data_IF_376265135445
#
_entry.id   IF_376265135445
#
_cell.length_a   1.000
_cell.length_b   1.000
_cell.length_c   1.000
_cell.angle_alpha   90.00
_cell.angle_beta   90.00
_cell.angle_gamma   90.00
#
_symmetry.space_group_name_H-M   'P 1'
#
loop_
_entity.id
_entity.type
_entity.pdbx_description
1 polymer ?
#
# COMPACT_ATOMS: atom_id res chain seq x y z
N UNK A 1 -6.93 32.69 -1.63
CA UNK A 1 -7.30 33.04 -2.52
C UNK A 1 -7.38 35.10 -2.14
N UNK A 2 -8.78 35.05 -1.32
CA UNK A 2 -8.79 36.35 -0.74
C UNK A 2 -7.91 37.17 0.71
N UNK A 3 -6.82 35.93 0.74
CA UNK A 3 -5.89 36.60 1.93
C UNK A 3 -5.13 37.20 0.77
N UNK A 4 -4.48 36.37 -0.07
CA UNK A 4 -3.25 36.90 -1.00
C UNK A 4 -3.54 38.02 -1.82
N UNK A 5 -4.96 38.22 -2.17
CA UNK A 5 -5.73 39.57 -2.76
C UNK A 5 -5.71 41.12 -1.94
N UNK A 6 -5.81 40.40 -0.38
CA UNK A 6 -6.12 41.53 0.82
C UNK A 6 -4.44 41.80 0.51
N UNK A 7 -3.02 40.77 0.67
CA UNK A 7 -1.77 41.19 0.67
C UNK A 7 -1.09 41.83 -0.46
N UNK A 8 -2.14 42.27 -1.59
CA UNK A 8 -1.41 43.04 -3.22
C UNK A 8 -0.84 42.22 -3.94
N UNK A 9 -0.95 40.96 -3.74
CA UNK A 9 -0.17 39.83 -4.16
C UNK A 9 -1.09 39.68 -5.52
N UNK A 10 -0.27 39.46 -6.40
CA UNK A 10 -1.08 38.63 -8.04
C UNK A 10 -1.79 37.71 -7.69
N UNK A 11 -2.98 37.71 -8.25
CA UNK A 11 -4.31 36.38 -8.10
C UNK A 11 -4.62 35.86 -9.51
N UNK A 12 -4.52 35.02 -9.72
CA UNK A 12 -5.27 34.65 -10.98
C UNK A 12 -6.99 34.77 -10.94
N UNK A 13 -7.64 35.24 -12.01
CA UNK A 13 -8.94 35.02 -11.76
C UNK A 13 -9.49 33.68 -11.47
N UNK A 14 -9.92 33.98 -10.19
CA UNK A 14 -10.71 32.94 -9.20
C UNK A 14 -12.28 32.57 -9.72
N UNK A 15 -13.27 31.71 -9.28
CA UNK A 15 -14.76 31.22 -9.41
C UNK A 15 -14.83 30.55 -8.32
N UNK A 16 -15.45 30.82 -7.39
CA UNK A 16 -15.95 29.72 -6.29
C UNK A 16 -17.12 28.70 -6.66
N UNK A 17 -17.08 27.70 -7.20
CA UNK A 17 -18.20 26.64 -8.35
C UNK A 17 -18.75 25.76 -7.10
N UNK A 18 -20.16 26.06 -6.33
CA UNK A 18 -21.07 24.93 -5.69
C UNK A 18 -21.45 23.82 -6.53
N UNK A 19 -21.91 23.78 -7.37
CA UNK A 19 -22.64 22.91 -8.26
C UNK A 19 -21.58 21.44 -8.57
N UNK A 20 -20.42 21.72 -8.27
CA UNK A 20 -19.56 20.29 -8.70
C UNK A 20 -18.55 19.92 -7.15
N UNK A 21 -18.09 18.85 -7.44
CA UNK A 21 -16.95 18.18 -6.94
C UNK A 21 -15.55 18.85 -6.97
N UNK A 22 -14.96 18.63 -5.89
CA UNK A 22 -13.19 19.07 -6.79
C UNK A 22 -12.29 17.92 -7.11
N UNK A 23 -13.02 16.84 -7.13
CA UNK A 23 -12.54 15.24 -8.08
C UNK A 23 -13.00 16.34 -8.92
N UNK A 24 -14.53 16.31 -9.83
CA UNK A 24 -14.43 16.59 -10.91
C UNK A 24 -14.10 18.02 -11.47
N UNK A 25 -13.23 18.96 -10.60
CA UNK A 25 -12.73 20.18 -11.04
C UNK A 25 -11.57 19.76 -11.70
N UNK A 26 -10.50 18.95 -10.29
CA UNK A 26 -9.10 17.86 -10.64
C UNK A 26 -9.33 17.42 -12.41
N UNK A 27 -10.09 16.49 -12.36
CA UNK A 27 -10.11 16.15 -13.95
C UNK A 27 -10.32 16.71 -15.16
N UNK A 28 -11.54 17.63 -14.80
CA UNK A 28 -11.08 19.30 -16.02
C UNK A 28 -10.48 19.76 -16.30
N UNK A 29 -9.08 19.74 -15.39
CA UNK A 29 -7.84 20.37 -15.29
C UNK A 29 -7.33 19.43 -15.97
N UNK A 30 -7.14 18.18 -15.45
CA UNK A 30 -6.30 16.89 -16.32
C UNK A 30 -7.00 16.93 -18.00
N UNK A 31 -7.84 16.97 -18.48
CA UNK A 31 -8.51 17.13 -19.56
C UNK A 31 -8.19 18.36 -20.49
N UNK A 32 -7.71 19.47 -19.49
CA UNK A 32 -6.78 20.82 -20.40
C UNK A 32 -8.39 21.49 -20.19
N UNK A 33 -9.28 21.32 -20.15
CA UNK A 33 -10.99 22.71 -20.03
C UNK A 33 -10.68 23.35 -18.55
N UNK A 34 -10.33 23.45 -17.66
CA UNK A 34 -9.70 24.13 -16.54
C UNK A 34 -7.99 24.39 -16.88
N UNK A 35 -7.74 25.49 -16.42
CA UNK A 35 -6.56 26.34 -16.50
C UNK A 35 -5.88 25.46 -14.92
N UNK A 36 -6.43 25.75 -13.57
CA UNK A 36 -5.89 25.21 -12.67
C UNK A 36 -7.39 25.39 -11.75
N UNK A 37 -7.12 24.65 -10.88
CA UNK A 37 -8.17 24.49 -9.72
C UNK A 37 -7.40 24.64 -8.17
N UNK A 38 -8.19 24.33 -7.27
CA UNK A 38 -7.40 24.19 -5.79
C UNK A 38 -8.15 23.17 -5.09
N UNK A 39 -7.52 22.57 -4.12
CA UNK A 39 -8.08 21.35 -3.90
C UNK A 39 -7.26 21.09 -2.49
N UNK A 40 -7.88 20.38 -1.99
CA UNK A 40 -7.05 19.87 -0.18
C UNK A 40 -6.13 18.68 -1.01
N UNK A 41 -5.10 18.98 -0.12
CA UNK A 41 -3.59 17.93 -0.83
C UNK A 41 -4.11 16.50 -0.67
N UNK A 42 -5.11 16.27 0.57
CA UNK A 42 -5.21 14.52 0.54
C UNK A 42 -6.63 14.23 -0.41
N UNK A 43 -7.10 15.21 -1.12
CA UNK A 43 -8.05 15.12 -2.51
C UNK A 43 -6.95 14.74 -3.39
N UNK A 44 -6.39 15.57 -3.74
CA UNK A 44 -4.94 15.54 -5.00
C UNK A 44 -4.33 14.59 -4.99
N UNK A 45 -3.85 14.13 -3.91
CA UNK A 45 -2.80 12.55 -4.18
C UNK A 45 -3.38 11.48 -3.99
N UNK A 46 -4.87 11.37 -3.69
CA UNK A 46 -5.61 10.61 -3.97
C UNK A 46 -6.24 10.55 -5.22
N UNK A 47 -6.58 11.50 -6.33
CA UNK A 47 -6.68 11.51 -7.43
C UNK A 47 -5.48 11.38 -8.72
N UNK A 48 -4.15 12.04 -7.93
CA UNK A 48 -2.71 11.57 -8.80
C UNK A 48 -2.39 9.87 -9.31
N UNK A 49 -2.94 9.25 -8.49
CA UNK A 49 -2.82 7.75 -9.37
C UNK A 49 -3.81 7.82 -10.35
N UNK A 50 -5.07 8.29 -10.44
CA UNK A 50 -6.05 8.41 -11.81
C UNK A 50 -5.42 9.48 -12.95
N UNK A 51 -4.89 10.62 -11.96
CA UNK A 51 -4.45 11.47 -13.56
C UNK A 51 -3.10 12.14 -13.18
N UNK A 52 -2.01 11.52 -13.15
CA UNK A 52 -0.98 11.42 -12.96
C UNK A 52 -0.28 12.18 -13.51
N UNK A 53 -0.63 13.37 -14.64
CA UNK A 53 -0.39 14.28 -15.01
C UNK A 53 -0.52 15.64 -14.52
N UNK A 54 -1.28 15.29 -13.57
CA UNK A 54 -1.69 16.65 -12.58
C UNK A 54 -0.32 17.13 -12.04
N UNK A 55 -0.05 18.48 -11.76
CA UNK A 55 1.00 18.97 -11.31
C UNK A 55 0.39 19.93 -9.93
N UNK A 56 1.39 20.32 -8.62
CA UNK A 56 1.22 20.62 -7.39
C UNK A 56 2.21 21.79 -7.22
N UNK A 57 2.37 22.95 -8.14
CA UNK A 57 3.20 23.62 -8.36
C UNK A 57 3.44 24.74 -6.94
N UNK A 58 2.90 24.61 -5.77
CA UNK A 58 2.09 25.68 -4.53
C UNK A 58 1.50 25.01 -3.94
N UNK A 59 1.79 25.16 -2.56
CA UNK A 59 0.74 25.16 -1.39
C UNK A 59 0.24 26.65 -0.92
N UNK A 60 -1.20 26.86 -0.97
CA UNK A 60 -1.97 28.09 -0.92
C UNK A 60 -2.10 28.49 0.51
N UNK A 61 -1.69 27.33 1.76
CA UNK A 61 -2.11 28.01 3.16
C UNK A 61 -1.01 26.88 3.73
N UNK A 62 -0.58 27.47 5.12
CA UNK A 62 -0.39 26.65 6.05
C UNK A 62 -1.43 25.03 6.25
N UNK A 63 -0.66 23.74 6.49
CA UNK A 63 -1.57 22.65 7.63
C UNK A 63 -2.34 23.39 8.13
N UNK A 64 -3.66 22.65 7.63
CA UNK A 64 -4.92 22.92 8.85
C UNK A 64 -5.63 21.89 9.42
N UNK A 65 -6.01 21.62 10.65
CA UNK A 65 -6.61 20.19 11.09
C UNK A 65 -7.94 20.36 10.61
N UNK A 66 -8.29 19.50 9.92
CA UNK A 66 -9.56 19.11 10.09
C UNK A 66 -10.74 19.08 11.60
N UNK A 67 -11.71 19.33 11.18
CA UNK A 67 -13.00 19.31 12.58
C UNK A 67 -14.15 18.73 12.45
N UNK A 68 -15.03 17.97 12.49
CA UNK A 68 -16.45 17.91 12.44
C UNK A 68 -17.19 19.42 12.94
N UNK A 69 -18.17 19.83 11.96
CA UNK A 69 -18.45 20.93 12.37
C UNK A 69 -20.39 20.09 13.19
N UNK A 70 -20.51 20.77 14.05
CA UNK A 70 -21.44 20.39 15.07
C UNK A 70 -22.37 21.73 15.20
N UNK A 71 -24.06 21.29 15.08
CA UNK A 71 -24.56 22.46 15.82
C UNK A 71 -24.44 23.25 17.28
N UNK A 72 -24.77 24.54 16.85
CA UNK A 72 -24.31 25.02 18.51
C UNK A 72 -25.03 24.53 19.37
N UNK A 73 -26.45 24.06 19.81
CA UNK A 73 -27.30 23.41 20.67
C UNK A 73 -26.95 22.20 21.00
N UNK A 74 -25.80 21.51 20.47
CA UNK A 74 -25.38 19.59 20.45
C UNK A 74 -24.74 19.48 21.38
N UNK A 75 -24.18 20.54 22.55
CA UNK A 75 -22.97 20.43 23.52
C UNK A 75 -22.39 18.80 24.19
N UNK A 76 -23.69 18.19 24.58
CA UNK A 76 -23.51 16.64 24.99
C UNK A 76 -22.99 15.73 23.98
N UNK A 77 -23.34 15.80 22.48
CA UNK A 77 -22.71 15.21 21.75
C UNK A 77 -21.54 15.45 21.49
N UNK A 78 -21.36 17.13 21.05
CA UNK A 78 -19.73 17.67 20.91
C UNK A 78 -18.90 16.85 21.75
N UNK A 79 -19.16 17.07 23.71
CA UNK A 79 -18.07 16.35 24.38
C UNK A 79 -18.36 15.00 24.14
N UNK A 80 -18.86 13.81 23.58
CA UNK A 80 -19.15 12.15 23.82
C UNK A 80 -18.65 12.26 22.46
N UNK A 81 -18.59 13.11 21.20
CA UNK A 81 -17.08 12.83 20.08
C UNK A 81 -15.62 13.28 20.92
N UNK A 82 -15.81 14.34 21.31
CA UNK A 82 -14.76 14.62 21.90
C UNK A 82 -13.87 13.68 22.84
N UNK A 83 -14.73 13.10 23.51
CA UNK A 83 -14.13 12.03 24.72
C UNK A 83 -13.68 10.53 23.29
N UNK A 84 -14.46 10.27 22.91
CA UNK A 84 -14.69 8.80 21.73
C UNK A 84 -13.58 9.31 21.13
N UNK A 85 -13.13 10.59 20.39
CA UNK A 85 -11.85 11.09 19.47
C UNK A 85 -10.88 10.81 19.93
N UNK A 86 -10.34 11.41 21.59
CA UNK A 86 -9.28 11.12 22.03
C UNK A 86 -9.48 9.55 22.78
N UNK A 87 -10.18 9.02 22.77
CA UNK A 87 -9.76 7.15 23.26
C UNK A 87 -9.52 6.58 21.85
N UNK A 88 -10.05 7.36 20.66
CA UNK A 88 -10.14 6.61 19.48
C UNK A 88 -8.46 6.38 18.89
N UNK A 89 -7.45 8.20 19.30
CA UNK A 89 -6.90 8.22 18.92
C UNK A 89 -5.86 7.52 20.24
N UNK A 90 -5.57 7.42 21.13
CA UNK A 90 -4.90 6.76 22.66
C UNK A 90 -4.96 5.87 21.81
N UNK A 91 -5.71 4.71 21.28
CA UNK A 91 -5.29 2.93 20.87
C UNK A 91 -4.89 3.30 19.74
N UNK A 92 -4.30 4.21 18.97
CA UNK A 92 -3.91 4.06 17.92
C UNK A 92 -4.98 3.93 16.71
N UNK A 93 -6.27 4.09 16.98
CA UNK A 93 -6.92 3.80 15.38
C UNK A 93 -7.23 4.83 14.33
N UNK A 94 -7.12 5.97 14.68
CA UNK A 94 -6.52 7.13 14.20
C UNK A 94 -5.11 6.76 13.10
N UNK A 95 -4.20 6.47 13.71
CA UNK A 95 -3.24 5.82 12.91
C UNK A 95 -3.36 4.77 11.86
N UNK A 96 -4.42 3.64 12.52
CA UNK A 96 -4.82 2.62 11.27
C UNK A 96 -5.52 2.94 10.35
N UNK A 97 -6.84 4.02 10.82
CA UNK A 97 -7.82 4.72 9.70
C UNK A 97 -6.48 5.24 8.41
N UNK A 98 -5.24 5.72 8.77
CA UNK A 98 -4.83 6.94 8.00
C UNK A 98 -4.08 6.31 7.13
N UNK A 99 -2.98 5.42 7.57
CA UNK A 99 -2.45 4.11 7.09
C UNK A 99 -3.08 3.77 6.07
N UNK A 100 -4.32 2.79 6.28
CA UNK A 100 -5.01 1.95 5.74
C UNK A 100 -5.46 2.88 4.04
N UNK A 101 -6.01 4.19 4.57
CA UNK A 101 -6.27 4.85 3.25
C UNK A 101 -4.98 5.78 3.10
N UNK A 102 -4.38 6.12 3.79
CA UNK A 102 -3.32 7.27 3.38
C UNK A 102 -1.80 6.97 3.15
N UNK A 103 -1.29 5.97 3.68
CA UNK A 103 0.06 5.26 3.47
C UNK A 103 0.62 5.50 2.39
N UNK A 104 -0.05 4.92 1.51
CA UNK A 104 -0.15 5.10 0.32
C UNK A 104 0.46 5.96 -0.40
N UNK A 105 0.60 7.47 -0.21
CA UNK A 105 0.84 8.35 -1.07
C UNK A 105 1.66 9.00 -0.37
N UNK A 106 2.52 9.28 0.14
CA UNK A 106 3.72 9.33 1.10
C UNK A 106 4.70 9.92 -0.47
N UNK A 107 5.04 8.87 -1.33
CA UNK A 107 6.05 8.33 -2.48
C UNK A 107 4.84 8.70 -3.89
N UNK A 108 4.05 9.85 -4.23
CA UNK A 108 3.65 9.36 -5.34
C UNK A 108 4.59 9.76 -6.68
N UNK A 109 5.37 8.96 -7.32
CA UNK A 109 5.97 8.75 -8.49
C UNK A 109 5.24 8.59 -9.46
N UNK A 110 5.41 9.74 -10.65
CA UNK A 110 4.84 9.74 -12.08
C UNK A 110 5.35 9.04 -12.86
N UNK A 111 6.68 9.09 -12.42
CA UNK A 111 7.43 7.67 -13.95
C UNK A 111 6.39 6.26 -13.54
N UNK A 112 6.88 6.29 -11.99
CA UNK A 112 6.31 4.67 -11.85
C UNK A 112 4.50 4.42 -12.03
N UNK A 113 3.92 6.03 -11.78
CA UNK A 113 2.54 4.96 -12.04
C UNK A 113 2.20 5.00 -13.61
N UNK A 114 2.74 6.28 -14.10
CA UNK A 114 2.37 5.75 -15.67
C UNK A 114 2.59 4.94 -16.27
N UNK A 115 4.22 4.13 -15.56
CA UNK A 115 4.43 3.29 -16.15
C UNK A 115 3.43 1.85 -15.87
N UNK A 116 3.12 1.80 -14.35
CA UNK A 116 2.18 0.72 -14.09
C UNK A 116 1.03 0.84 -14.87
N UNK A 117 0.18 2.40 -15.25
CA UNK A 117 -1.21 2.03 -15.84
C UNK A 117 -0.79 1.47 -17.16
N UNK A 118 0.36 1.94 -17.94
CA UNK A 118 0.52 1.15 -19.25
C UNK A 118 0.46 0.34 -19.53
N UNK A 119 1.17 -0.72 -18.67
CA UNK A 119 1.48 -2.12 -18.39
C UNK A 119 0.57 -2.58 -18.03
N UNK A 120 -0.76 -1.74 -17.06
CA UNK A 120 -2.19 -2.48 -17.06
C UNK A 120 -2.67 -2.47 -18.20
N UNK A 121 -2.99 -2.19 -18.94
CA UNK A 121 -3.26 -1.70 -20.33
C UNK A 121 -2.92 -2.54 -21.53
N UNK A 122 -1.42 -3.04 -21.59
CA UNK A 122 -0.26 -3.57 -22.03
C UNK A 122 -0.77 -5.38 -21.74
N UNK A 123 -0.06 -5.07 -20.50
CA UNK A 123 0.06 -6.90 -20.12
C UNK A 123 -0.26 -7.55 -19.25
N UNK A 124 -0.89 -6.67 -18.51
CA UNK A 124 -2.17 -7.75 -17.50
C UNK A 124 -3.54 -8.27 -18.08
N UNK A 125 -3.96 -8.01 -19.34
CA UNK A 125 -4.86 -8.74 -19.87
C UNK A 125 -4.31 -9.94 -20.79
N UNK A 126 -3.13 -9.86 -20.71
CA UNK A 126 -3.18 -11.24 -20.67
C UNK A 126 -2.62 -12.59 -19.90
N UNK A 127 -2.28 -12.08 -19.01
CA UNK A 127 -2.66 -13.02 -17.51
C UNK A 127 -4.16 -12.91 -16.77
N UNK A 128 -4.52 -11.80 -16.96
CA UNK A 128 -6.07 -11.43 -16.40
C UNK A 128 -6.87 -12.99 -16.13
N UNK A 129 -6.58 -13.93 -16.39
CA UNK A 129 -7.77 -14.72 -16.51
C UNK A 129 -7.09 -16.12 -15.57
N UNK A 130 -5.68 -16.12 -15.64
CA UNK A 130 -5.00 -17.20 -14.87
C UNK A 130 -5.28 -16.40 -13.51
N UNK A 131 -5.01 -15.04 -13.25
CA UNK A 131 -4.50 -14.52 -12.21
C UNK A 131 -6.10 -14.46 -11.67
N UNK A 132 -7.74 -14.70 -12.19
CA UNK A 132 -8.81 -14.56 -11.68
C UNK A 132 -8.53 -16.15 -11.12
N UNK A 133 -8.29 -16.90 -12.06
CA UNK A 133 -8.78 -18.68 -11.77
C UNK A 133 -8.03 -18.94 -10.46
N UNK A 134 -6.79 -18.71 -10.25
CA UNK A 134 -5.85 -18.71 -9.32
C UNK A 134 -6.16 -18.34 -8.30
N UNK A 135 -6.74 -17.51 -8.24
CA UNK A 135 -7.41 -15.96 -7.23
C UNK A 135 -8.66 -16.70 -6.60
N UNK A 136 -9.57 -16.97 -7.36
CA UNK A 136 -10.71 -17.81 -6.93
C UNK A 136 -10.56 -19.74 -6.57
N UNK A 137 -9.66 -20.16 -6.71
CA UNK A 137 -9.32 -21.71 -6.53
C UNK A 137 -8.59 -21.26 -4.80
N UNK A 138 -7.81 -20.36 -4.47
CA UNK A 138 -7.04 -20.30 -3.41
C UNK A 138 -7.62 -19.33 -2.41
N UNK A 139 -8.91 -18.83 -2.70
CA UNK A 139 -9.54 -17.78 -1.71
C UNK A 139 -8.69 -16.78 -1.56
N UNK A 140 -8.62 -16.03 -2.97
CA UNK A 140 -7.23 -14.73 -2.37
C UNK A 140 -8.46 -13.32 -3.38
N UNK A 141 -7.75 -12.44 -3.19
CA UNK A 141 -8.70 -11.59 -3.81
C UNK A 141 -7.87 -11.30 -5.77
N UNK A 142 -8.17 -11.21 -6.90
CA UNK A 142 -7.41 -11.12 -7.85
C UNK A 142 -7.16 -9.81 -7.95
N UNK A 143 -7.33 -8.69 -7.37
CA UNK A 143 -6.47 -7.43 -7.15
C UNK A 143 -4.95 -7.50 -6.58
N UNK A 144 -4.92 -8.54 -5.22
CA UNK A 144 -3.26 -8.81 -4.93
C UNK A 144 -2.85 -9.96 -5.13
N UNK A 145 -3.31 -10.85 -5.71
CA UNK A 145 -2.42 -12.10 -6.87
C UNK A 145 -2.00 -11.01 -8.03
N UNK A 146 -2.72 -9.77 -8.76
CA UNK A 146 -2.01 -9.44 -9.94
C UNK A 146 -1.05 -8.08 -9.39
N UNK A 147 -1.30 -7.47 -8.29
CA UNK A 147 -0.66 -6.53 -7.83
C UNK A 147 0.98 -7.30 -7.07
N UNK A 148 0.48 -8.46 -6.99
CA UNK A 148 1.93 -9.02 -6.44
C UNK A 148 2.67 -9.52 -7.30
N UNK A 149 1.63 -10.11 -8.56
CA UNK A 149 2.64 -10.26 -9.96
C UNK A 149 3.65 -9.14 -10.62
N UNK A 150 2.65 -7.82 -10.47
CA UNK A 150 3.66 -6.98 -10.78
C UNK A 150 4.29 -6.82 -10.08
N UNK A 151 4.67 -6.51 -8.51
CA UNK A 151 5.69 -6.15 -8.02
C UNK A 151 6.68 -7.32 -8.00
N UNK A 152 6.73 -8.58 -8.30
CA UNK A 152 7.87 -9.24 -8.82
C UNK A 152 8.00 -9.01 -10.26
N UNK A 153 7.83 -8.74 -11.31
CA UNK A 153 8.15 -8.89 -12.41
C UNK A 153 7.73 -7.81 -13.63
N UNK A 154 6.51 -7.61 -12.72
CA UNK A 154 6.12 -6.07 -13.73
C UNK A 154 5.61 -6.95 -15.12
N UNK A 155 4.66 -7.66 -14.35
CA UNK A 155 3.87 -8.87 -15.32
C UNK A 155 4.69 -9.65 -16.69
N UNK A 156 5.68 -9.53 -16.04
CA UNK A 156 7.41 -10.53 -17.48
C UNK A 156 7.17 -12.00 -16.90
N UNK A 157 7.11 -12.74 -17.40
CA UNK A 157 6.56 -14.02 -17.47
C UNK A 157 7.81 -14.83 -17.52
N UNK A 158 8.80 -14.15 -18.66
CA UNK A 158 10.21 -14.61 -18.68
C UNK A 158 11.47 -13.80 -17.73
N UNK A 159 10.64 -12.97 -16.70
CA UNK A 159 11.61 -12.36 -16.00
C UNK A 159 12.79 -13.14 -14.95
N UNK A 160 14.23 -12.99 -15.04
CA UNK A 160 14.97 -13.80 -13.91
C UNK A 160 15.57 -12.62 -13.22
N UNK A 161 16.20 -13.12 -11.87
CA UNK A 161 17.09 -12.43 -11.48
C UNK A 161 18.37 -13.30 -11.48
N UNK A 162 19.38 -12.55 -10.82
CA UNK A 162 20.59 -13.11 -10.10
C UNK A 162 20.74 -14.05 -8.77
N UNK A 163 19.75 -13.64 -8.02
CA UNK A 163 19.29 -14.65 -7.12
C UNK A 163 18.58 -16.01 -7.05
N UNK A 164 18.38 -16.25 -8.49
CA UNK A 164 18.00 -17.78 -8.83
C UNK A 164 16.25 -17.68 -9.12
N UNK A 165 15.23 -16.45 -8.71
CA UNK A 165 14.36 -16.61 -9.07
C UNK A 165 13.64 -16.26 -10.09
N UNK A 166 12.95 -16.40 -10.52
CA UNK A 166 12.01 -16.82 -12.09
C UNK A 166 10.79 -16.59 -12.26
N UNK A 167 10.26 -16.12 -13.40
CA UNK A 167 8.98 -15.99 -13.55
C UNK A 167 7.79 -14.91 -13.21
N UNK A 168 6.67 -14.83 -13.90
CA UNK A 168 5.57 -13.32 -13.51
C UNK A 168 5.66 -13.40 -11.96
N UNK A 169 5.66 -14.60 -11.38
CA UNK A 169 5.90 -14.28 -9.48
C UNK A 169 6.91 -14.62 -8.88
N UNK A 170 8.11 -14.89 -9.55
CA UNK A 170 9.32 -14.57 -9.11
C UNK A 170 9.67 -15.92 -7.97
N UNK A 171 8.97 -16.98 -8.61
CA UNK A 171 9.59 -18.55 -7.79
C UNK A 171 10.74 -18.42 -7.47
N UNK A 172 11.10 -19.39 -6.24
CA UNK A 172 12.44 -20.06 -5.84
C UNK A 172 12.74 -21.23 -6.75
N UNK A 173 13.46 -22.09 -6.81
CA UNK A 173 13.41 -23.96 -6.76
C UNK A 173 12.56 -24.37 -6.14
N UNK A 174 12.91 -23.84 -5.09
CA UNK A 174 12.38 -24.59 -3.65
C UNK A 174 11.29 -24.57 -3.64
N UNK A 175 10.37 -23.36 -3.66
CA UNK A 175 9.45 -23.07 -3.80
C UNK A 175 8.46 -24.07 -4.66
N UNK A 176 9.17 -23.51 -6.04
CA UNK A 176 8.28 -24.29 -7.17
C UNK A 176 8.18 -26.05 -7.02
N UNK A 177 9.25 -26.58 -6.60
CA UNK A 177 9.05 -27.94 -6.42
C UNK A 177 8.04 -28.24 -5.25
N UNK A 178 7.57 -27.15 -3.85
CA UNK A 178 6.91 -26.93 -2.64
C UNK A 178 5.17 -27.21 -3.05
N UNK A 179 5.25 -26.53 -4.48
CA UNK A 179 3.91 -26.14 -4.90
C UNK A 179 3.37 -26.36 -6.58
N UNK A 180 4.56 -27.59 -6.57
CA UNK A 180 4.39 -28.78 -7.92
C UNK A 180 4.54 -28.01 -9.17
N UNK A 181 4.85 -27.19 -9.64
CA UNK A 181 4.79 -26.52 -10.40
C UNK A 181 6.39 -26.71 -11.41
N UNK A 182 6.79 -27.26 -12.91
CA UNK A 182 7.99 -28.09 -13.26
C UNK A 182 8.49 -26.84 -13.94
N UNK A 183 7.72 -25.59 -14.53
CA UNK A 183 8.36 -24.52 -15.35
C UNK A 183 8.12 -23.60 -14.68
N UNK A 184 9.36 -22.63 -13.94
CA UNK A 184 8.96 -21.46 -13.56
C UNK A 184 8.52 -20.21 -14.74
N UNK A 185 8.84 -20.34 -15.57
CA UNK A 185 8.97 -19.65 -16.89
C UNK A 185 7.87 -19.46 -17.85
N UNK A 186 6.71 -21.00 -17.39
CA UNK A 186 5.18 -20.96 -18.09
C UNK A 186 4.20 -19.92 -16.62
N UNK A 187 3.73 -18.80 -17.18
CA UNK A 187 2.94 -17.87 -17.23
C UNK A 187 1.87 -18.20 -16.27
N UNK A 188 1.24 -19.15 -16.61
CA UNK A 188 0.20 -20.49 -15.60
C UNK A 188 0.45 -21.01 -14.52
N UNK A 189 1.93 -22.07 -15.05
CA UNK A 189 1.81 -22.61 -13.88
C UNK A 189 2.85 -21.31 -12.78
N UNK A 190 3.41 -20.62 -12.98
CA UNK A 190 4.07 -19.26 -11.95
C UNK A 190 2.98 -18.93 -11.59
N UNK A 191 2.07 -17.98 -11.75
CA UNK A 191 0.87 -17.50 -11.45
C UNK A 191 0.01 -18.52 -10.11
N UNK A 192 -0.47 -19.98 -10.67
CA UNK A 192 -1.22 -20.89 -9.80
C UNK A 192 -0.26 -21.03 -8.67
N UNK A 193 1.54 -21.27 -8.96
CA UNK A 193 2.21 -21.79 -7.52
C UNK A 193 2.74 -20.61 -6.80
N UNK A 194 2.44 -19.04 -6.92
CA UNK A 194 2.81 -18.15 -6.53
C UNK A 194 1.43 -18.00 -5.50
N UNK A 195 -0.08 -18.56 -6.31
CA UNK A 195 -0.96 -17.98 -5.38
C UNK A 195 -1.28 -18.89 -4.44
N UNK A 196 -0.79 -20.08 -4.74
CA UNK A 196 -0.89 -21.55 -3.28
C UNK A 196 0.32 -21.23 -2.44
N UNK A 197 1.60 -20.52 -3.00
CA UNK A 197 2.33 -20.57 -1.82
C UNK A 197 2.11 -19.19 -0.96
N UNK A 198 1.03 -17.91 -1.65
CA UNK A 198 0.68 -16.99 -1.10
C UNK A 198 -0.66 -17.44 -0.09
N UNK A 199 -1.35 -18.37 0.05
CA UNK A 199 -2.24 -18.96 0.30
C UNK A 199 -1.95 -19.34 1.22
N UNK A 200 -0.84 -20.51 1.52
CA UNK A 200 -0.45 -21.57 2.45
C UNK A 200 0.43 -20.26 3.45
N UNK A 201 0.76 -19.57 3.02
CA UNK A 201 1.62 -18.04 4.17
C UNK A 201 0.20 -17.39 4.65
N UNK A 202 -0.35 -17.67 4.14
CA UNK A 202 -1.72 -16.82 5.29
C UNK A 202 -2.15 -18.05 6.02
N UNK A 203 -2.53 -19.14 5.51
CA UNK A 203 -3.16 -20.20 6.23
C UNK A 203 -2.46 -20.42 7.69
N UNK A 204 -0.53 -20.28 7.79
CA UNK A 204 -0.02 -20.81 8.84
C UNK A 204 -0.14 -19.81 10.11
N UNK A 205 -0.61 -18.34 9.85
CA UNK A 205 -1.16 -17.39 11.10
C UNK A 205 -2.09 -18.36 11.89
N UNK A 206 -2.16 -17.75 13.21
CA UNK A 206 -2.82 -18.12 13.86
C UNK A 206 -4.13 -17.16 13.91
N UNK A 207 -4.99 -17.94 14.59
CA UNK A 207 -6.38 -16.67 14.49
C UNK A 207 -6.85 -15.29 15.37
N UNK A 208 -5.59 -15.68 15.82
CA UNK A 208 -4.98 -14.13 16.74
C UNK A 208 -4.86 -12.65 15.22
N UNK A 209 -3.91 -13.17 14.46
CA UNK A 209 -3.81 -12.82 13.17
C UNK A 209 -4.84 -12.30 12.85
N UNK A 210 -5.53 -11.11 12.43
CA UNK A 210 -6.88 -10.61 11.72
C UNK A 210 -6.34 -10.22 10.38
N UNK A 211 -7.27 -10.10 9.60
CA UNK A 211 -7.43 -9.05 7.98
C UNK A 211 -7.12 -7.42 9.14
N UNK A 212 -6.88 -6.56 8.11
CA UNK A 212 -5.77 -6.99 6.99
C UNK A 212 -3.95 -7.59 7.16
N UNK A 213 -3.83 -6.88 8.76
CA UNK A 213 -2.59 -7.98 9.38
C UNK A 213 -2.01 -8.86 8.61
N UNK A 214 -3.09 -9.95 9.02
CA UNK A 214 -3.09 -11.24 8.01
C UNK A 214 -2.57 -11.30 6.25
N UNK A 215 -3.00 -10.64 5.68
CA UNK A 215 -2.27 -10.30 4.32
C UNK A 215 -1.22 -9.44 4.23
N UNK A 216 -1.02 -8.75 4.70
CA UNK A 216 0.81 -7.77 4.78
C UNK A 216 1.87 -9.00 5.55
N UNK A 217 1.36 -8.94 6.78
CA UNK A 217 2.41 -9.82 7.44
C UNK A 217 2.51 -11.40 6.11
N UNK A 218 1.61 -11.81 5.57
CA UNK A 218 1.55 -13.10 4.58
C UNK A 218 2.66 -12.74 2.97
N UNK A 219 2.50 -11.84 3.10
CA UNK A 219 3.49 -10.64 1.97
C UNK A 219 4.92 -10.33 2.30
N UNK A 220 5.32 -10.30 3.55
CA UNK A 220 6.39 -9.89 3.87
C UNK A 220 6.80 -11.33 4.29
N UNK A 221 6.38 -12.57 4.52
CA UNK A 221 6.30 -13.87 4.78
C UNK A 221 7.21 -14.44 3.47
N UNK A 222 6.05 -13.88 2.24
CA UNK A 222 6.12 -14.43 0.69
C UNK A 222 7.95 -13.80 0.19
N UNK A 223 8.37 -12.91 0.71
CA UNK A 223 9.45 -12.34 0.47
C UNK A 223 10.74 -12.33 1.63
N UNK A 224 10.34 -12.26 2.52
CA UNK A 224 11.58 -12.58 3.03
C UNK A 224 11.72 -14.31 3.68
N UNK A 225 10.64 -14.87 3.66
CA UNK A 225 10.51 -16.10 3.88
C UNK A 225 10.32 -16.23 5.60
N UNK A 226 8.93 -17.41 5.46
CA UNK A 226 8.49 -17.85 6.86
C UNK A 226 9.17 -17.33 8.49
N UNK A 227 10.58 -17.94 8.06
CA UNK A 227 11.80 -18.23 8.74
C UNK A 227 12.11 -16.51 10.16
N UNK A 228 12.51 -15.78 8.90
CA UNK A 228 12.67 -14.66 9.42
C UNK A 228 11.57 -13.66 9.66
N UNK A 229 10.42 -14.01 9.25
CA UNK A 229 9.46 -13.01 9.87
C UNK A 229 8.92 -13.47 10.84
N UNK A 230 9.34 -14.86 11.35
CA UNK A 230 9.08 -14.77 12.69
C UNK A 230 10.26 -14.81 13.49
N UNK A 231 11.70 -14.93 13.28
CA UNK A 231 12.68 -13.85 14.07
C UNK A 231 11.81 -12.39 14.35
N UNK A 232 11.25 -11.73 13.30
CA UNK A 232 10.47 -10.53 13.56
C UNK A 232 9.75 -10.33 14.22
N UNK A 233 8.83 -11.55 14.57
CA UNK A 233 7.77 -11.34 15.55
C UNK A 233 8.28 -11.64 16.74
N UNK A 234 9.34 -12.28 17.10
CA UNK A 234 10.23 -12.37 18.24
C UNK A 234 11.10 -11.20 18.72
N UNK A 235 11.20 -10.83 17.98
CA UNK A 235 12.10 -8.81 17.85
C UNK A 235 10.93 -8.13 18.49
N UNK A 236 9.41 -8.14 18.16
CA UNK A 236 8.40 -7.22 18.24
C UNK A 236 8.42 -7.36 19.99
N UNK A 237 7.94 -8.85 20.44
CA UNK A 237 7.51 -9.11 21.05
C UNK A 237 8.73 -8.24 22.14
N UNK A 238 9.74 -8.73 22.00
CA UNK A 238 11.25 -8.08 22.91
C UNK A 238 11.31 -6.15 23.26
N UNK A 239 10.42 -5.73 21.89
CA UNK A 239 10.41 -4.45 21.97
C UNK A 239 9.06 -3.75 22.47
N UNK A 240 8.42 -4.76 23.49
CA UNK A 240 6.96 -4.30 23.69
C UNK A 240 5.81 -4.23 22.26
N UNK A 241 5.98 -4.28 21.23
CA UNK A 241 5.54 -4.46 20.37
C UNK A 241 4.43 -5.78 19.93
N UNK A 242 3.42 -5.56 19.00
CA UNK A 242 2.53 -6.62 18.60
C UNK A 242 3.41 -7.69 17.63
N UNK A 243 3.37 -8.86 17.70
CA UNK A 243 4.09 -9.70 16.50
C UNK A 243 3.08 -10.04 15.90
N UNK A 244 2.00 -9.52 16.15
CA UNK A 244 0.07 -9.76 15.08
C UNK A 244 -0.38 -8.52 14.56
N UNK A 245 0.14 -7.36 14.66
CA UNK A 245 0.11 -5.92 13.76
C UNK A 245 1.10 -5.76 12.55
N UNK A 246 0.95 -5.77 11.62
CA UNK A 246 1.68 -5.23 10.20
C UNK A 246 2.55 -3.93 10.94
N UNK A 247 1.73 -2.67 11.61
CA UNK A 247 2.51 -1.31 11.74
C UNK A 247 3.42 -1.60 12.88
N UNK A 248 3.78 -2.98 13.57
CA UNK A 248 4.48 -2.75 14.63
C UNK A 248 5.67 -4.10 14.01
N UNK A 249 5.32 -4.63 13.08
CA UNK A 249 6.58 -5.86 12.59
C UNK A 249 7.35 -5.15 11.08
N UNK A 250 6.59 -4.27 10.82
CA UNK A 250 7.44 -3.32 9.45
C UNK A 250 8.70 -2.51 10.42
N UNK A 251 8.53 -1.76 11.69
CA UNK A 251 9.63 -1.23 12.15
C UNK A 251 10.55 -2.24 12.77
N UNK A 252 10.74 -3.73 12.93
CA UNK A 252 11.50 -4.22 13.76
C UNK A 252 11.79 -5.54 12.43
N UNK A 253 11.53 -5.22 11.28
CA UNK A 253 11.37 -6.26 10.23
C UNK A 253 13.37 -5.56 9.98
N UNK A 254 13.53 -4.55 9.55
CA UNK A 254 14.69 -3.64 9.05
C UNK A 254 16.05 -3.95 9.96
N UNK A 255 15.49 -4.06 11.18
CA UNK A 255 16.63 -4.73 12.56
C UNK A 255 17.09 -6.25 12.04
N UNK A 256 16.52 -7.24 11.32
CA UNK A 256 17.11 -8.09 10.90
C UNK A 256 18.91 -8.23 10.20
N UNK A 257 18.92 -6.90 9.77
CA UNK A 257 20.27 -6.74 9.25
C UNK A 257 21.28 -6.07 9.55
N UNK A 258 21.22 -5.82 10.85
CA UNK A 258 21.61 -4.99 12.29
C UNK A 258 22.08 -6.43 13.00
N UNK A 259 23.75 -6.78 12.91
CA UNK A 259 24.21 -7.49 13.97
C UNK A 259 24.20 -7.93 15.09
N UNK A 260 23.58 -6.53 15.72
CA UNK A 260 23.46 -5.88 16.84
C UNK A 260 22.05 -6.95 17.52
N UNK A 261 20.92 -7.26 16.71
CA UNK A 261 19.71 -8.33 16.77
C UNK A 261 20.07 -9.35 16.40
N UNK A 262 20.78 -9.47 14.99
CA UNK A 262 20.21 -10.72 14.37
C UNK A 262 21.37 -11.58 14.93
N UNK A 263 22.46 -11.89 15.27
CA UNK A 263 23.04 -12.95 16.07
C UNK A 263 22.03 -13.83 17.06
N UNK A 264 21.41 -13.13 17.99
CA UNK A 264 20.58 -13.32 19.08
C UNK A 264 19.52 -13.75 18.43
N UNK A 265 19.47 -14.04 17.17
CA UNK A 265 17.69 -14.81 16.39
C UNK A 265 18.37 -16.09 15.67
N UNK A 266 17.06 -16.96 15.46
CA UNK A 266 17.10 -18.46 15.01
C UNK A 266 17.65 -17.98 13.83
N UNK A 267 16.89 -17.73 12.76
CA UNK A 267 17.84 -18.09 11.44
C UNK A 267 18.88 -16.79 11.02
N UNK A 268 19.08 -16.09 11.86
CA UNK A 268 19.74 -14.81 11.63
C UNK A 268 19.85 -13.79 10.59
N UNK A 269 20.85 -13.14 9.97
CA UNK A 269 20.66 -12.16 9.01
C UNK A 269 19.65 -12.15 8.41
N UNK A 270 18.73 -11.16 7.90
CA UNK A 270 17.94 -11.15 6.88
C UNK A 270 18.11 -9.86 6.28
N UNK A 271 17.39 -9.38 4.99
CA UNK A 271 17.50 -8.14 4.32
C UNK A 271 15.94 -7.62 4.33
N UNK A 272 15.91 -7.40 5.97
CA UNK A 272 14.92 -7.09 6.79
C UNK A 272 13.85 -5.22 5.95
N UNK A 273 14.25 -4.75 5.04
CA UNK A 273 14.06 -3.42 4.22
C UNK A 273 13.01 -4.57 3.67
N UNK A 274 13.78 -4.93 2.24
CA UNK A 274 12.80 -4.99 1.48
C UNK A 274 11.35 -6.20 1.69
N UNK A 275 11.27 -6.44 2.30
CA UNK A 275 9.68 -7.04 2.88
C UNK A 275 9.02 -5.65 2.87
N UNK A 276 9.99 -4.71 3.88
CA UNK A 276 8.52 -3.70 4.12
C UNK A 276 8.41 -2.85 2.63
N UNK A 277 9.41 -2.85 1.92
CA UNK A 277 9.32 -2.29 1.06
C UNK A 277 8.01 -3.19 -0.32
N UNK A 278 8.16 -4.39 -0.09
CA UNK A 278 7.63 -5.22 -0.92
C UNK A 278 6.12 -5.23 -0.43
#
# INVERSE_FOLDING_TARGET
LRRLERQGKPTPDWRAVAETTTEELLYRVWRRDLGCTVADSTIVDINRRYLPELLTPMNLSREQQLGWVMPPDRAALDHAIARWLKGFRARGALADVRETYYGFFQEFDYVDTRVLMRRTDERLPQYRRWFGEAALEHGLAFALLAAQGYQESHWNAQARSPTGVRGIMMLTRSTAREVGIDDRLDPRQSIFGGAEYMARMKKRFVDAVTEPDRTFLALAAYNVGRAHLHDAQVLARRHDLSPHKWADIRQVLPLLADPAYYRDLKYGYARGHEPVRY
#
